data_IF_550476403171
#
_entry.id   IF_550476403171
#
_cell.length_a   1.000
_cell.length_b   1.000
_cell.length_c   1.000
_cell.angle_alpha   90.00
_cell.angle_beta   90.00
_cell.angle_gamma   90.00
#
_symmetry.space_group_name_H-M   'P 1'
#
loop_
_entity.id
_entity.type
_entity.pdbx_description
1 polymer ?
#
# COMPACT_ATOMS: atom_id res chain seq x y z
N UNK A 1 -38.89 -8.81 6.54
CA UNK A 1 -38.13 -8.60 5.28
C UNK A 1 -37.38 -7.31 5.74
N UNK A 2 -36.03 -7.55 6.62
CA UNK A 2 -34.76 -6.87 6.95
C UNK A 2 -34.26 -6.35 5.88
N UNK A 3 -34.15 -5.19 5.77
CA UNK A 3 -33.08 -4.97 4.17
C UNK A 3 -31.96 -5.00 4.68
N UNK A 4 -31.11 -5.62 4.50
CA UNK A 4 -29.37 -5.98 4.77
C UNK A 4 -28.92 -4.62 4.28
N UNK A 5 -28.55 -3.90 4.85
CA UNK A 5 -28.46 -2.71 4.46
C UNK A 5 -26.57 -3.65 4.06
N UNK A 6 -26.26 -3.13 2.77
CA UNK A 6 -24.76 -3.75 2.58
C UNK A 6 -23.98 -2.72 3.24
N UNK A 7 -23.30 -2.98 4.27
CA UNK A 7 -21.45 -2.25 4.74
C UNK A 7 -21.00 -2.59 4.05
N UNK A 8 -20.10 -1.26 3.14
CA UNK A 8 -19.40 -1.13 2.39
C UNK A 8 -17.98 -1.08 3.74
N UNK A 9 -17.75 -2.29 3.83
CA UNK A 9 -16.69 -2.72 5.07
C UNK A 9 -15.49 -2.80 3.91
N UNK A 10 -14.59 -1.82 3.88
CA UNK A 10 -13.17 -1.57 3.86
C UNK A 10 -12.27 -2.90 3.95
N UNK A 11 -12.60 -3.96 3.58
CA UNK A 11 -11.54 -5.13 4.06
C UNK A 11 -9.93 -4.25 3.81
N UNK A 12 -9.48 -4.96 4.81
CA UNK A 12 -8.68 -4.11 5.31
C UNK A 12 -7.06 -5.47 4.92
N UNK A 13 -7.36 -6.50 4.80
CA UNK A 13 -6.80 -7.81 4.50
C UNK A 13 -6.71 -7.55 2.82
N UNK A 14 -7.03 -6.44 1.60
CA UNK A 14 -6.63 -6.84 0.48
C UNK A 14 -6.59 -5.69 -0.20
N UNK A 15 -6.60 -4.63 -0.05
CA UNK A 15 -6.58 -3.56 -0.86
C UNK A 15 -5.36 -2.83 -0.10
N UNK A 16 -3.71 -2.65 -0.78
CA UNK A 16 -2.63 -2.04 -0.51
C UNK A 16 -2.68 -0.31 -1.43
N UNK A 17 -2.73 0.48 -0.17
CA UNK A 17 -2.90 1.60 -0.63
C UNK A 17 -1.86 2.27 -1.48
N UNK A 18 -0.45 1.73 -0.97
CA UNK A 18 0.30 2.20 -1.44
C UNK A 18 0.76 2.13 -2.95
N UNK A 19 0.50 1.24 -3.73
CA UNK A 19 0.17 0.83 -5.05
C UNK A 19 -1.40 0.97 -5.53
N UNK A 20 -2.06 0.89 -4.54
CA UNK A 20 -3.53 0.58 -5.54
C UNK A 20 -3.91 -0.47 -5.59
N UNK A 21 -3.17 -1.44 -4.90
CA UNK A 21 -3.59 -2.77 -6.10
C UNK A 21 -4.39 -3.87 -4.99
N UNK A 22 -5.36 -4.57 -5.42
CA UNK A 22 -5.71 -5.52 -4.79
C UNK A 22 -5.53 -6.75 -4.69
N UNK A 23 -4.84 -7.74 -3.56
CA UNK A 23 -4.19 -9.13 -3.59
C UNK A 23 -5.10 -10.16 -2.79
N UNK A 24 -5.50 -10.60 -2.97
CA UNK A 24 -6.24 -11.69 -2.11
C UNK A 24 -5.18 -12.97 -2.17
N UNK A 25 -4.42 -13.33 -2.20
CA UNK A 25 -3.01 -13.94 -2.20
C UNK A 25 -1.99 -13.85 -1.10
N UNK A 26 -2.11 -14.07 -0.21
CA UNK A 26 -1.92 -13.97 1.13
C UNK A 26 -0.01 -13.72 1.13
N UNK A 27 0.38 -14.70 0.44
CA UNK A 27 2.30 -14.72 -0.02
C UNK A 27 2.18 -13.54 -1.20
N UNK A 28 2.05 -12.81 -1.55
CA UNK A 28 2.04 -11.65 -2.23
C UNK A 28 1.78 -10.22 -1.38
N UNK A 29 1.57 -10.49 0.25
CA UNK A 29 1.88 -9.17 0.81
C UNK A 29 2.96 -9.27 1.85
N UNK A 30 3.52 -8.22 2.49
CA UNK A 30 4.94 -7.95 2.66
C UNK A 30 4.77 -6.99 3.99
N UNK A 31 5.29 -7.09 4.84
CA UNK A 31 5.27 -5.67 5.92
C UNK A 31 6.25 -4.65 5.43
N UNK A 32 5.45 -3.46 6.18
CA UNK A 32 6.31 -2.40 5.52
C UNK A 32 7.60 -2.07 6.32
N UNK A 33 8.75 -2.08 5.39
CA UNK A 33 9.94 -2.14 5.67
C UNK A 33 11.06 -0.77 5.43
N UNK A 34 11.80 -0.45 6.02
CA UNK A 34 12.50 1.17 6.29
C UNK A 34 12.98 1.38 4.36
N UNK A 35 12.83 0.11 3.49
CA UNK A 35 13.03 0.64 2.20
C UNK A 35 11.61 1.19 1.45
N UNK A 36 10.64 1.26 1.90
CA UNK A 36 9.33 1.38 1.78
C UNK A 36 9.00 2.89 2.38
N UNK A 37 9.45 2.62 3.39
CA UNK A 37 9.77 4.22 4.68
C UNK A 37 10.73 5.03 3.63
N UNK A 38 11.81 4.98 2.94
CA UNK A 38 12.79 5.38 2.34
C UNK A 38 12.18 5.86 0.76
N UNK A 39 11.79 5.19 0.33
CA UNK A 39 11.17 5.32 -0.52
C UNK A 39 9.61 6.15 -0.78
N UNK A 40 9.24 6.26 0.07
CA UNK A 40 8.23 7.29 0.30
C UNK A 40 8.72 8.71 0.54
N UNK A 41 9.62 8.91 0.96
CA UNK A 41 10.21 9.99 1.83
C UNK A 41 11.16 10.68 0.15
N UNK A 42 11.89 9.68 -0.73
CA UNK A 42 12.24 10.08 -2.15
C UNK A 42 11.54 10.25 -2.85
N UNK A 43 10.24 9.61 -2.95
CA UNK A 43 9.08 9.79 -3.91
C UNK A 43 8.26 11.18 -3.75
N UNK A 44 7.83 11.05 -2.28
CA UNK A 44 6.84 12.24 -2.09
C UNK A 44 7.08 13.48 -1.52
N UNK A 45 8.65 13.28 -0.92
CA UNK A 45 9.37 14.21 0.12
C UNK A 45 8.66 14.25 1.53
N UNK A 46 8.12 13.16 1.95
CA UNK A 46 7.34 13.20 2.95
C UNK A 46 7.86 11.69 3.99
N UNK A 47 7.65 11.86 4.81
CA UNK A 47 7.84 10.74 5.76
C UNK A 47 6.83 9.85 5.83
N UNK A 48 6.62 8.46 5.73
CA UNK A 48 5.39 7.68 5.79
C UNK A 48 4.70 7.93 6.71
N UNK A 49 3.35 8.33 7.05
CA UNK A 49 2.89 8.73 8.49
C UNK A 49 2.21 7.33 8.92
N UNK A 50 2.08 7.40 10.77
CA UNK A 50 0.91 6.95 11.36
C UNK A 50 1.15 5.23 11.12
N UNK A 51 2.21 4.74 11.18
CA UNK A 51 2.58 3.73 11.36
C UNK A 51 2.60 2.51 12.47
N UNK A 52 2.63 3.68 13.77
CA UNK A 52 2.39 3.60 14.84
C UNK A 52 0.56 3.05 14.96
N UNK A 53 -0.27 3.37 14.71
CA UNK A 53 -1.61 3.42 14.32
C UNK A 53 -1.88 1.97 13.47
N UNK A 54 -3.09 1.30 14.51
CA UNK A 54 -4.04 0.34 13.98
C UNK A 54 -3.83 0.31 13.17
N UNK A 55 -5.10 1.62 12.90
CA UNK A 55 -5.72 1.94 11.63
C UNK A 55 -5.13 2.05 10.22
N UNK A 56 -3.39 2.24 10.29
CA UNK A 56 -2.81 2.39 9.11
C UNK A 56 -2.40 1.15 8.30
N UNK A 57 -2.26 1.63 7.19
CA UNK A 57 -1.48 0.11 6.42
C UNK A 57 0.27 -0.20 6.64
N UNK A 58 0.02 -1.28 7.50
CA UNK A 58 1.40 -1.54 7.85
C UNK A 58 1.69 -2.76 6.71
N UNK A 59 1.09 -3.44 5.36
CA UNK A 59 1.53 -4.09 4.44
C UNK A 59 1.42 -3.99 3.68
N UNK A 60 2.76 -4.13 2.59
CA UNK A 60 2.47 -3.55 0.93
C UNK A 60 2.59 -4.95 -0.07
N UNK A 61 2.01 -4.78 -0.64
CA UNK A 61 1.99 -6.26 -2.23
C UNK A 61 3.76 -6.17 -2.46
N UNK A 62 3.62 -7.31 -2.87
CA UNK A 62 5.24 -8.05 -3.42
C UNK A 62 5.49 -7.36 -4.63
N UNK A 63 4.85 -7.08 -5.41
CA UNK A 63 4.68 -6.42 -6.71
C UNK A 63 4.94 -4.82 -6.38
N UNK A 64 4.05 -4.09 -6.02
CA UNK A 64 4.66 -2.92 -5.22
C UNK A 64 5.81 -2.75 -4.77
N UNK A 65 6.08 -3.74 -3.76
CA UNK A 65 7.96 -3.40 -3.45
C UNK A 65 8.75 -3.64 -4.73
N UNK A 66 8.55 -4.86 -5.69
CA UNK A 66 9.02 -4.94 -7.03
C UNK A 66 9.36 -3.73 -7.93
N UNK A 67 7.95 -2.94 -7.90
CA UNK A 67 8.24 -1.76 -8.59
C UNK A 67 8.83 -0.55 -8.06
N UNK A 68 8.86 -0.01 -6.58
CA UNK A 68 9.98 0.66 -6.26
C UNK A 68 10.89 0.20 -6.30
N UNK A 69 11.54 -0.99 -6.09
CA UNK A 69 13.09 -1.69 -6.25
C UNK A 69 13.17 -1.04 -7.68
N UNK A 70 12.30 -1.55 -8.65
CA UNK A 70 12.92 -0.82 -10.10
C UNK A 70 13.32 0.49 -10.09
N UNK A 71 12.30 1.17 -10.09
CA UNK A 71 12.05 2.66 -9.80
C UNK A 71 13.13 3.36 -9.37
N UNK A 72 13.55 2.74 -8.08
CA UNK A 72 14.69 3.64 -7.47
C UNK A 72 15.95 2.99 -8.11
N UNK A 73 16.13 2.35 -9.03
CA UNK A 73 17.35 1.17 -9.86
C UNK A 73 17.10 2.28 -11.07
N UNK A 74 16.59 3.29 -11.64
CA UNK A 74 16.05 3.97 -13.04
C UNK A 74 15.79 2.88 -14.25
N UNK A 75 15.36 1.93 -13.48
CA UNK A 75 15.03 0.97 -14.69
C UNK A 75 13.01 1.21 -14.94
N UNK A 76 12.13 1.63 -14.28
CA UNK A 76 11.35 2.24 -14.33
C UNK A 76 11.10 4.02 -14.09
N UNK A 77 10.40 4.23 -15.26
CA UNK A 77 9.94 5.61 -15.11
C UNK A 77 8.55 6.25 -14.07
N UNK A 78 7.81 5.38 -13.90
CA UNK A 78 6.50 5.70 -12.75
C UNK A 78 6.22 4.12 -12.12
N UNK A 79 5.66 4.77 -10.89
CA UNK A 79 5.21 3.73 -9.85
C UNK A 79 3.97 3.98 -9.63
N UNK A 80 3.34 2.62 -9.56
CA UNK A 80 1.91 2.74 -9.15
C UNK A 80 1.69 3.31 -8.00
N UNK A 81 0.71 4.69 -7.41
CA UNK A 81 0.08 4.64 -6.49
C UNK A 81 -0.97 4.79 -6.32
N UNK A 82 -1.29 4.71 -5.19
CA UNK A 82 -2.75 5.17 -4.44
C UNK A 82 -3.18 6.06 -3.55
N UNK A 83 -3.22 6.68 -3.90
CA UNK A 83 -3.61 8.11 -3.15
C UNK A 83 -4.89 7.29 -2.33
N UNK A 84 -5.03 7.23 -1.00
CA UNK A 84 -5.58 6.79 0.00
C UNK A 84 -6.48 8.28 0.15
N UNK A 85 -7.83 8.00 -0.23
CA UNK A 85 -8.55 9.21 0.29
C UNK A 85 -9.09 8.71 1.88
N UNK A 86 -8.35 9.30 2.95
CA UNK A 86 -9.12 9.62 3.97
C UNK A 86 -10.07 10.79 4.18
#
# INVERSE_FOLDING_TARGET
MALSSRRCENLPDGIFYICSEYSLIKNCIRSITDHVKQFYLVYFGKKLGDQDKSWAHHKISAKCLKDQRFWLKGKKTAVRFGVSMI
#
